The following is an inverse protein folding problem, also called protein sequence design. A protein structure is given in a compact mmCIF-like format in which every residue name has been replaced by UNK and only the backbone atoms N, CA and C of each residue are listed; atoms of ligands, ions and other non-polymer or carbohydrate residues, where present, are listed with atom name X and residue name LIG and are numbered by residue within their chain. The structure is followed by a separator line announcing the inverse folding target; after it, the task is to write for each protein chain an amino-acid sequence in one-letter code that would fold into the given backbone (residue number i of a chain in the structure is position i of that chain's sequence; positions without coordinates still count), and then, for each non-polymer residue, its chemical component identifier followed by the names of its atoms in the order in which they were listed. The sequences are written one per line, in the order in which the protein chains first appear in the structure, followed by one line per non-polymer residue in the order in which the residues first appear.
data_IF_053414321951
#
_entry.id   IF_053414321951
#
_cell.length_a   1.000
_cell.length_b   1.000
_cell.length_c   1.000
_cell.angle_alpha   90.00
_cell.angle_beta   90.00
_cell.angle_gamma   90.00
#
_symmetry.space_group_name_H-M   'P 1'
#
loop_
_entity.id
_entity.type
_entity.pdbx_description
1 polymer ?
#
# COMPACT_ATOMS: atom_id res chain seq x y z
N UNK A 1 -13.85 -48.20 -37.82
CA UNK A 1 -14.25 -48.32 -38.95
C UNK A 1 -14.50 -46.50 -39.03
N UNK A 2 -13.79 -46.37 -40.67
CA UNK A 2 -14.46 -44.74 -40.95
C UNK A 2 -14.69 -43.24 -40.08
N UNK A 3 -13.32 -42.55 -40.01
CA UNK A 3 -13.38 -41.13 -40.75
C UNK A 3 -14.71 -40.35 -41.46
N UNK A 4 -14.51 -38.79 -41.47
CA UNK A 4 -13.52 -37.95 -41.63
C UNK A 4 -13.85 -36.47 -41.35
N UNK A 5 -12.92 -35.63 -40.49
CA UNK A 5 -12.45 -34.81 -41.56
C UNK A 5 -12.85 -33.89 -42.64
N UNK A 6 -12.95 -32.56 -42.01
CA UNK A 6 -13.01 -31.62 -42.89
C UNK A 6 -12.24 -30.01 -42.50
N UNK A 7 -11.20 -29.14 -42.91
CA UNK A 7 -10.51 -28.41 -42.31
C UNK A 7 -11.08 -27.21 -43.66
N UNK A 8 -10.81 -26.18 -43.45
CA UNK A 8 -11.02 -24.69 -44.12
C UNK A 8 -10.52 -23.68 -43.35
N UNK A 9 -9.57 -23.21 -44.37
CA UNK A 9 -8.34 -22.38 -43.95
C UNK A 9 -9.10 -20.73 -44.47
N UNK A 10 -7.91 -19.63 -44.14
CA UNK A 10 -7.98 -18.38 -44.86
C UNK A 10 -9.05 -17.10 -44.60
N UNK A 11 -8.72 -15.79 -44.27
CA UNK A 11 -7.70 -15.24 -45.13
C UNK A 11 -7.60 -13.51 -44.25
N UNK A 12 -6.07 -13.81 -44.30
CA UNK A 12 -5.13 -12.35 -43.61
C UNK A 12 -5.44 -10.59 -44.51
N UNK A 13 -5.69 -9.78 -43.43
CA UNK A 13 -5.28 -8.57 -44.42
C UNK A 13 -4.54 -7.32 -42.92
N UNK A 14 -3.65 -7.21 -43.94
CA UNK A 14 -2.52 -5.95 -43.26
C UNK A 14 -2.73 -4.53 -43.52
N UNK A 15 -2.76 -3.40 -42.59
CA UNK A 15 -2.90 -2.85 -43.48
C UNK A 15 -1.93 -1.54 -42.64
N UNK A 16 -0.81 -1.35 -42.61
CA UNK A 16 0.38 -0.29 -42.99
C UNK A 16 -0.06 1.22 -42.27
N UNK A 17 0.82 1.62 -41.66
CA UNK A 17 1.68 2.40 -40.97
C UNK A 17 1.37 3.71 -41.61
N UNK A 18 1.86 4.97 -41.00
CA UNK A 18 1.73 6.17 -41.06
C UNK A 18 2.34 6.48 -40.15
N UNK A 19 3.96 7.36 -39.46
CA UNK A 19 4.85 8.28 -39.66
C UNK A 19 4.23 9.39 -39.84
N UNK A 20 3.95 10.50 -39.25
CA UNK A 20 4.11 11.57 -39.48
C UNK A 20 5.36 12.82 -38.68
N UNK A 21 6.08 13.63 -39.52
CA UNK A 21 7.41 13.92 -39.16
C UNK A 21 7.17 15.33 -38.43
N UNK A 22 8.32 15.50 -37.45
CA UNK A 22 8.86 16.81 -37.04
C UNK A 22 9.46 17.91 -37.83
N UNK A 23 9.28 19.12 -37.63
CA UNK A 23 10.10 19.80 -38.68
C UNK A 23 10.65 20.80 -37.45
N UNK A 24 12.23 21.11 -37.56
CA UNK A 24 13.39 21.30 -37.15
C UNK A 24 13.61 22.53 -38.21
N UNK A 25 14.12 23.44 -37.54
CA UNK A 25 15.01 24.70 -37.88
C UNK A 25 14.79 26.40 -38.03
N UNK A 26 15.46 27.13 -37.37
CA UNK A 26 16.11 27.84 -38.22
C UNK A 26 16.52 29.14 -37.05
N UNK A 27 17.66 29.40 -36.47
CA UNK A 27 19.33 29.54 -36.81
C UNK A 27 19.27 31.44 -36.49
N UNK A 28 19.76 31.95 -35.69
CA UNK A 28 21.02 32.96 -35.63
C UNK A 28 20.64 34.08 -35.70
N UNK A 29 20.87 35.19 -34.82
CA UNK A 29 21.72 36.37 -35.03
C UNK A 29 22.01 37.02 -33.88
N UNK A 30 23.23 37.08 -33.42
CA UNK A 30 23.87 38.03 -32.63
C UNK A 30 24.37 39.19 -33.15
N UNK A 31 24.70 40.02 -32.12
CA UNK A 31 25.80 40.72 -32.22
C UNK A 31 26.04 41.38 -30.42
N UNK A 32 26.71 40.89 -29.63
CA UNK A 32 28.35 41.61 -29.51
C UNK A 32 28.55 42.92 -29.60
N UNK A 33 29.65 43.69 -28.49
CA UNK A 33 30.19 44.32 -27.95
C UNK A 33 29.56 44.93 -26.31
N UNK A 34 30.47 45.63 -25.69
CA UNK A 34 32.08 45.49 -25.07
C UNK A 34 32.23 45.73 -23.65
N UNK A 35 33.37 44.85 -23.72
CA UNK A 35 34.35 45.37 -22.60
C UNK A 35 35.10 46.79 -22.25
N UNK A 36 35.26 47.18 -20.90
CA UNK A 36 36.56 47.81 -20.80
C UNK A 36 37.28 47.44 -19.66
N UNK A 37 38.82 47.03 -19.93
CA UNK A 37 39.83 46.31 -19.16
C UNK A 37 40.52 47.90 -18.78
N UNK A 38 40.98 48.01 -17.14
CA UNK A 38 41.51 48.93 -16.47
C UNK A 38 42.32 47.95 -15.35
N UNK A 39 43.57 47.43 -15.38
CA UNK A 39 44.54 47.36 -14.32
C UNK A 39 45.44 48.91 -13.93
N UNK A 40 46.13 49.23 -13.47
CA UNK A 40 47.06 48.18 -12.58
C UNK A 40 47.66 48.71 -11.05
N UNK A 41 48.56 47.67 -10.94
CA UNK A 41 50.11 48.17 -9.99
C UNK A 41 49.40 47.99 -8.24
N UNK A 42 49.80 47.27 -7.43
CA UNK A 42 51.20 46.84 -6.67
C UNK A 42 50.98 47.51 -5.26
N UNK A 43 51.27 46.40 -4.07
CA UNK A 43 51.64 46.87 -2.80
C UNK A 43 50.88 46.29 -1.91
N UNK A 44 52.36 45.31 -1.32
CA UNK A 44 52.06 44.82 0.28
C UNK A 44 51.57 43.64 0.85
N UNK A 45 52.45 42.67 0.82
CA UNK A 45 52.56 41.52 1.65
C UNK A 45 51.32 41.49 2.78
N UNK A 46 50.89 40.47 3.34
CA UNK A 46 50.17 40.32 4.46
C UNK A 46 50.40 38.72 4.81
N UNK A 47 50.73 38.16 5.74
CA UNK A 47 50.57 36.65 5.68
C UNK A 47 49.41 36.23 5.89
N UNK A 48 48.44 35.06 4.97
CA UNK A 48 47.09 34.72 5.21
C UNK A 48 47.23 33.56 6.25
N UNK A 49 46.78 33.97 7.50
CA UNK A 49 46.44 32.94 8.36
C UNK A 49 45.49 31.60 7.99
N UNK A 50 45.77 30.60 7.47
CA UNK A 50 45.05 29.68 6.86
C UNK A 50 44.00 29.19 8.00
N UNK A 51 43.15 29.89 8.58
CA UNK A 51 41.96 29.33 9.69
C UNK A 51 40.78 28.77 8.48
N UNK A 52 41.05 27.44 8.09
CA UNK A 52 40.02 27.31 7.55
C UNK A 52 38.20 27.40 7.98
N UNK A 53 37.70 28.12 8.21
CA UNK A 53 36.70 28.09 8.41
C UNK A 53 36.03 27.00 7.46
N UNK A 54 36.04 25.74 7.84
CA UNK A 54 34.64 24.53 7.02
C UNK A 54 33.22 25.56 7.88
N UNK A 55 32.60 26.39 6.98
CA UNK A 55 31.00 26.43 7.66
C UNK A 55 30.30 25.50 6.48
N UNK A 56 30.47 24.60 7.44
CA UNK A 56 29.60 23.84 6.97
C UNK A 56 28.16 24.11 6.95
N UNK A 57 27.48 24.40 5.87
CA UNK A 57 26.24 24.87 5.18
C UNK A 57 25.67 23.43 5.53
N UNK A 58 24.84 23.64 6.51
CA UNK A 58 24.00 22.87 6.58
C UNK A 58 22.68 22.67 6.04
N UNK A 59 22.72 22.14 4.22
CA UNK A 59 21.13 22.92 3.45
C UNK A 59 20.26 21.77 4.34
N UNK A 60 19.17 22.92 5.55
CA UNK A 60 18.23 21.73 5.57
C UNK A 60 17.21 22.39 4.35
N UNK A 61 16.91 20.79 4.44
CA UNK A 61 15.60 20.44 3.25
C UNK A 61 14.48 20.86 3.83
N UNK A 62 14.17 21.81 3.95
CA UNK A 62 12.57 22.07 4.58
C UNK A 62 11.46 21.62 3.28
N UNK A 63 10.69 20.89 3.15
CA UNK A 63 9.92 20.77 2.50
C UNK A 63 8.37 20.45 2.92
N UNK A 64 7.78 21.90 2.68
CA UNK A 64 6.09 21.71 3.45
C UNK A 64 5.28 20.46 2.82
N UNK A 65 5.18 19.70 3.07
CA UNK A 65 4.37 18.58 2.82
C UNK A 65 2.80 19.27 3.07
N UNK A 66 1.82 19.55 2.25
CA UNK A 66 0.48 19.06 2.81
C UNK A 66 -0.41 18.17 3.40
N UNK A 67 -1.46 18.38 3.92
CA UNK A 67 -1.65 17.35 4.41
C UNK A 67 -2.52 16.26 3.99
N UNK A 68 -2.60 16.23 2.45
CA UNK A 68 -3.03 15.38 1.87
C UNK A 68 -1.74 14.43 1.09
N UNK A 69 -0.63 14.66 1.20
CA UNK A 69 0.65 14.34 0.75
C UNK A 69 1.44 13.68 1.97
N UNK A 70 0.80 13.16 3.23
CA UNK A 70 1.15 12.05 4.17
C UNK A 70 1.31 10.69 3.78
N UNK A 71 1.99 10.09 4.30
CA UNK A 71 2.32 8.33 3.83
C UNK A 71 0.69 7.80 4.75
N UNK A 72 0.09 6.96 4.40
CA UNK A 72 -0.95 6.45 5.20
C UNK A 72 -0.29 6.09 6.13
N UNK A 73 0.91 4.92 5.90
CA UNK A 73 1.15 4.32 7.56
C UNK A 73 2.10 5.52 8.70
N UNK A 74 1.79 5.40 9.73
CA UNK A 74 2.28 5.91 10.49
C UNK A 74 1.47 7.14 10.99
N UNK A 75 0.10 7.56 9.83
CA UNK A 75 -0.96 8.27 10.64
C UNK A 75 -2.25 7.32 10.58
N UNK A 76 -3.00 8.57 11.22
CA UNK A 76 -4.45 7.77 11.76
C UNK A 76 -5.22 7.13 10.07
N UNK A 77 -6.14 6.31 10.38
CA UNK A 77 -6.63 5.88 8.86
C UNK A 77 -7.65 6.96 8.73
N UNK A 78 -7.96 6.61 7.39
CA UNK A 78 -9.39 7.56 6.95
C UNK A 78 -10.49 7.04 7.59
N UNK A 79 -11.34 7.33 8.93
CA UNK A 79 -12.53 7.44 8.64
C UNK A 79 -13.50 6.80 7.57
N UNK A 80 -14.89 5.84 8.00
CA UNK A 80 -15.56 5.79 6.98
C UNK A 80 -16.42 4.79 7.89
N UNK A 81 -17.84 5.67 7.46
CA UNK A 81 -19.26 4.23 7.63
C UNK A 81 -19.76 4.04 6.12
N UNK A 82 -20.13 2.79 6.28
CA UNK A 82 -20.30 2.27 5.15
C UNK A 82 -22.04 1.00 5.50
N UNK A 83 -22.57 0.55 4.27
CA UNK A 83 -23.35 -0.90 4.57
C UNK A 83 -22.15 -2.05 4.49
N UNK A 84 -22.13 -2.93 5.12
CA UNK A 84 -21.47 -4.10 5.08
C UNK A 84 -22.37 -5.74 5.06
N UNK A 85 -22.50 -6.72 4.89
CA UNK A 85 -22.85 -7.92 4.91
C UNK A 85 -22.19 -8.49 6.04
N UNK A 86 -22.54 -9.12 6.90
CA UNK A 86 -22.55 -9.90 8.08
C UNK A 86 -23.75 -10.68 8.14
N UNK A 87 -23.37 -12.18 8.69
CA UNK A 87 -24.27 -13.17 8.74
C UNK A 87 -25.26 -13.13 8.29
N UNK A 88 -25.19 -13.29 6.82
CA UNK A 88 -26.36 -12.60 5.71
C UNK A 88 -27.45 -11.92 6.04
N UNK A 89 -26.95 -10.99 6.94
CA UNK A 89 -27.83 -9.18 7.10
C UNK A 89 -27.02 -8.03 6.58
N UNK A 90 -28.09 -6.98 6.77
CA UNK A 90 -27.23 -6.00 6.51
C UNK A 90 -26.89 -5.34 7.39
N UNK A 91 -25.75 -5.05 7.50
CA UNK A 91 -25.10 -3.86 8.71
C UNK A 91 -24.99 -2.47 8.80
N UNK A 92 -24.67 -1.92 9.12
CA UNK A 92 -23.68 -0.73 9.11
C UNK A 92 -22.26 -0.41 9.92
N UNK A 93 -21.16 -0.45 9.19
CA UNK A 93 -19.54 -0.77 10.29
C UNK A 93 -19.34 0.98 9.99
N UNK A 94 -18.80 1.28 11.50
CA UNK A 94 -17.97 2.02 10.99
C UNK A 94 -16.47 1.84 11.69
N UNK A 95 -15.49 2.83 11.11
CA UNK A 95 -13.90 1.99 11.65
C UNK A 95 -13.33 2.86 12.64
N UNK A 96 -14.12 4.19 13.00
CA UNK A 96 -13.88 4.86 14.03
C UNK A 96 -14.65 3.72 15.25
N UNK A 97 -15.20 2.56 15.40
CA UNK A 97 -15.62 2.14 16.64
C UNK A 97 -14.92 0.92 17.01
N UNK A 98 -13.74 0.61 15.71
CA UNK A 98 -12.80 0.00 16.91
C UNK A 98 -12.10 0.32 17.72
N UNK A 99 -11.78 1.75 16.93
CA UNK A 99 -10.63 2.05 18.19
C UNK A 99 -10.75 2.09 19.41
N UNK A 100 -9.87 1.86 20.37
CA UNK A 100 -9.75 1.49 21.85
C UNK A 100 -10.08 -0.16 22.09
N UNK A 101 -10.40 -0.18 21.07
CA UNK A 101 -11.28 -1.83 21.82
C UNK A 101 -10.43 -3.00 20.74
N UNK A 102 -9.80 -2.96 19.46
CA UNK A 102 -9.80 -3.77 18.53
C UNK A 102 -8.22 -3.01 17.95
N UNK A 103 -7.77 -3.92 17.32
CA UNK A 103 -6.79 -3.77 16.34
C UNK A 103 -7.79 -4.23 14.76
N UNK A 104 -7.39 -3.71 13.72
CA UNK A 104 -8.48 -4.15 12.67
C UNK A 104 -7.09 -4.30 11.32
N UNK A 105 -7.65 -5.41 10.80
CA UNK A 105 -6.94 -5.63 9.36
C UNK A 105 -8.00 -5.41 8.54
N UNK A 106 -7.58 -4.05 7.84
CA UNK A 106 -8.39 -3.69 6.34
C UNK A 106 -7.96 -4.28 5.06
N UNK A 107 -9.01 -5.22 4.47
CA UNK A 107 -8.26 -5.78 3.29
C UNK A 107 -9.15 -4.85 2.41
N UNK A 108 -8.62 -4.71 1.13
CA UNK A 108 -9.61 -4.52 -0.08
C UNK A 108 -9.10 -5.55 -1.18
N UNK A 109 -10.53 -5.45 -2.03
CA UNK A 109 -10.25 -6.32 -3.25
C UNK A 109 -10.86 -6.11 -4.71
N UNK A 110 -10.63 -6.27 -5.24
CA UNK A 110 -11.37 -5.46 -7.30
C UNK A 110 -12.60 -5.72 -6.77
N UNK A 111 -13.25 -7.01 -7.31
CA UNK A 111 -14.81 -6.79 -7.16
C UNK A 111 -14.83 -8.12 -6.84
N UNK A 112 -16.32 -8.42 -6.64
CA UNK A 112 -17.07 -9.61 -6.64
C UNK A 112 -16.77 -10.80 -7.86
N UNK A 113 -17.36 -11.81 -7.89
CA UNK A 113 -17.71 -12.88 -8.59
C UNK A 113 -16.03 -13.12 -9.61
N UNK A 114 -14.99 -12.91 -8.98
CA UNK A 114 -13.82 -12.88 -9.52
C UNK A 114 -13.07 -14.50 -9.31
N UNK A 115 -11.62 -14.42 -9.52
CA UNK A 115 -10.88 -15.43 -9.05
C UNK A 115 -10.27 -15.62 -8.02
N UNK A 116 -9.16 -14.90 -7.56
CA UNK A 116 -8.22 -14.58 -6.75
C UNK A 116 -9.12 -14.00 -5.93
N UNK A 117 -9.66 -13.12 -5.68
CA UNK A 117 -10.78 -12.90 -4.58
C UNK A 117 -11.17 -13.53 -3.31
N UNK A 118 -12.00 -14.60 -4.67
CA UNK A 118 -12.87 -15.57 -3.16
C UNK A 118 -11.56 -16.65 -2.51
N UNK A 119 -10.58 -16.45 -3.32
CA UNK A 119 -9.44 -17.42 -2.39
C UNK A 119 -8.95 -16.63 -0.92
N UNK A 120 -8.85 -15.34 -1.00
CA UNK A 120 -8.09 -14.31 -0.09
C UNK A 120 -9.31 -14.30 1.15
N UNK A 121 -10.46 -13.75 0.63
CA UNK A 121 -12.04 -13.25 1.35
C UNK A 121 -11.90 -14.82 2.46
N UNK A 122 -12.12 -16.26 1.44
CA UNK A 122 -12.25 -17.19 2.53
C UNK A 122 -11.15 -17.60 3.57
N UNK A 123 -9.76 -17.51 2.95
CA UNK A 123 -8.91 -17.89 3.82
C UNK A 123 -8.35 -16.96 4.72
N UNK A 124 -8.91 -15.76 4.63
CA UNK A 124 -9.14 -14.93 6.34
C UNK A 124 -10.40 -15.47 6.94
N UNK A 125 -11.10 -16.06 6.20
CA UNK A 125 -12.62 -16.68 7.04
C UNK A 125 -12.65 -17.33 7.74
N UNK A 126 -11.79 -18.51 7.10
CA UNK A 126 -11.24 -20.14 7.65
C UNK A 126 -10.14 -19.70 9.13
N UNK A 127 -9.37 -18.82 9.20
CA UNK A 127 -8.28 -18.25 9.86
C UNK A 127 -8.83 -17.32 11.12
N UNK A 128 -10.17 -16.70 10.67
CA UNK A 128 -10.94 -15.46 12.15
C UNK A 128 -10.41 -15.72 13.22
N UNK A 129 -11.14 -17.13 13.72
CA UNK A 129 -10.61 -17.32 15.03
C UNK A 129 -9.10 -16.82 15.67
N UNK A 130 -8.49 -17.20 14.80
CA UNK A 130 -6.41 -16.63 15.29
C UNK A 130 -6.52 -15.07 15.08
N UNK A 131 -7.14 -14.53 14.59
CA UNK A 131 -7.26 -12.92 14.62
C UNK A 131 -8.05 -12.60 16.08
N UNK A 132 -9.44 -12.98 15.90
CA UNK A 132 -10.33 -13.12 17.39
C UNK A 132 -9.73 -12.86 18.61
N UNK A 133 -8.68 -14.27 18.92
CA UNK A 133 -7.92 -14.79 20.00
C UNK A 133 -6.59 -13.54 20.25
N UNK A 134 -6.61 -12.88 18.91
CA UNK A 134 -5.68 -11.32 18.79
C UNK A 134 -6.04 -10.04 19.35
N UNK A 135 -7.54 -10.51 19.52
CA UNK A 135 -8.41 -8.99 19.95
C UNK A 135 -8.23 -8.20 18.50
N UNK A 136 -8.51 -8.89 16.91
CA UNK A 136 -8.32 -8.36 15.99
C UNK A 136 -9.54 -8.46 15.29
N UNK A 137 -10.11 -7.73 14.22
CA UNK A 137 -11.24 -7.67 13.74
C UNK A 137 -10.69 -7.84 12.09
N UNK A 138 -11.59 -8.59 11.60
CA UNK A 138 -11.19 -8.56 9.91
C UNK A 138 -12.01 -7.94 8.96
N UNK A 139 -11.84 -6.91 7.98
CA UNK A 139 -12.85 -6.27 6.94
C UNK A 139 -12.45 -6.43 5.55
N UNK A 140 -13.17 -7.20 4.87
CA UNK A 140 -13.15 -7.04 3.48
C UNK A 140 -13.94 -6.05 2.98
N UNK A 141 -13.32 -4.95 1.54
CA UNK A 141 -14.10 -4.20 1.21
C UNK A 141 -13.54 -4.09 -0.63
N UNK A 142 -14.89 -3.71 -1.32
CA UNK A 142 -14.52 -3.44 -2.98
C UNK A 142 -15.42 -2.56 -2.98
N UNK A 143 -15.78 -2.39 -4.51
CA UNK A 143 -16.33 -1.42 -4.96
C UNK A 143 -17.94 -1.48 -4.46
N UNK A 144 -18.21 -2.68 -4.65
CA UNK A 144 -19.29 -3.76 -4.94
C UNK A 144 -21.00 -3.30 -3.73
N UNK A 145 -21.98 -3.51 -4.26
CA UNK A 145 -22.43 -3.30 -3.60
C UNK A 145 -23.08 -4.38 -2.96
N UNK A 146 -23.80 -4.21 -1.48
CA UNK A 146 -24.34 -4.92 -0.15
C UNK A 146 -25.00 -6.49 -1.23
N UNK A 147 -25.79 -6.04 -1.90
CA UNK A 147 -26.37 -6.85 -2.56
C UNK A 147 -26.03 -8.07 -3.44
N UNK A 148 -24.53 -7.59 -3.92
CA UNK A 148 -23.72 -8.40 -5.02
C UNK A 148 -23.20 -9.28 -3.44
N UNK A 149 -22.50 -8.79 -2.58
CA UNK A 149 -21.76 -9.19 -1.79
C UNK A 149 -22.86 -10.50 -1.14
N UNK A 150 -24.03 -10.42 -0.57
CA UNK A 150 -25.19 -11.19 -0.15
C UNK A 150 -25.29 -12.13 -1.17
N UNK A 151 -25.34 -11.97 -2.55
CA UNK A 151 -25.62 -13.29 -3.43
C UNK A 151 -24.56 -14.30 -3.61
N UNK A 152 -22.71 -13.15 -3.86
CA UNK A 152 -21.58 -14.11 -3.30
C UNK A 152 -21.72 -14.92 -2.21
N UNK A 153 -22.15 -14.26 -1.16
CA UNK A 153 -22.11 -15.14 -0.08
C UNK A 153 -23.24 -16.76 0.09
N UNK A 154 -24.34 -16.07 -0.38
CA UNK A 154 -25.51 -17.63 -0.69
C UNK A 154 -24.78 -18.06 -1.79
N UNK A 155 -23.64 -18.54 -2.52
CA UNK A 155 -23.10 -19.11 -3.66
C UNK A 155 -22.21 -20.00 -2.68
N UNK A 156 -22.45 -20.99 -3.21
CA UNK A 156 -21.27 -22.05 -2.46
C UNK A 156 -20.21 -22.08 -3.09
N UNK A 157 -18.71 -22.25 -2.32
CA UNK A 157 -17.54 -22.04 -2.90
C UNK A 157 -16.93 -22.94 -3.62
N UNK A 158 -17.74 -24.36 -3.68
CA UNK A 158 -17.75 -25.21 -5.50
C UNK A 158 -17.66 -24.07 -6.44
N UNK A 159 -18.75 -23.28 -6.67
CA UNK A 159 -19.06 -22.57 -7.64
C UNK A 159 -18.26 -21.77 -8.19
N UNK A 160 -17.24 -21.04 -6.92
CA UNK A 160 -16.40 -19.82 -6.59
C UNK A 160 -17.19 -18.71 -6.15
N UNK A 161 -18.40 -19.36 -5.23
CA UNK A 161 -18.74 -18.41 -4.01
C UNK A 161 -17.72 -17.92 -2.83
N UNK A 162 -18.49 -17.35 -1.81
CA UNK A 162 -17.63 -17.33 -0.43
C UNK A 162 -17.80 -18.37 0.30
N UNK A 163 -19.49 -18.93 0.29
CA UNK A 163 -20.14 -19.35 1.74
C UNK A 163 -20.33 -18.22 2.82
N UNK A 164 -20.86 -18.77 4.09
CA UNK A 164 -20.60 -18.08 5.19
C UNK A 164 -19.17 -17.51 5.54
N UNK A 165 -19.48 -16.35 6.11
CA UNK A 165 -18.01 -15.92 6.39
C UNK A 165 -18.08 -15.43 8.04
N UNK A 166 -16.90 -14.89 8.66
CA UNK A 166 -16.76 -15.36 9.62
C UNK A 166 -16.63 -13.31 10.19
N UNK A 167 -16.83 -12.72 9.00
CA UNK A 167 -16.45 -10.82 9.64
C UNK A 167 -17.18 -10.14 8.32
N UNK A 168 -17.34 -9.24 8.73
CA UNK A 168 -18.18 -8.01 7.52
C UNK A 168 -17.46 -8.18 6.46
N UNK A 169 -18.21 -7.98 5.12
CA UNK A 169 -17.83 -7.19 3.71
C UNK A 169 -18.72 -6.41 3.63
N UNK A 170 -17.92 -5.24 3.87
CA UNK A 170 -18.10 -3.63 3.40
C UNK A 170 -18.32 -3.16 1.78
N UNK A 171 -19.22 -2.91 1.98
CA UNK A 171 -19.51 -2.18 0.47
C UNK A 171 -19.18 -0.82 0.08
N UNK A 172 -18.25 -0.17 -0.96
CA UNK A 172 -17.57 0.85 -1.08
C UNK A 172 -17.83 1.39 -2.77
N UNK A 173 -19.54 1.21 -2.62
CA UNK A 173 -20.00 1.97 -3.46
C UNK A 173 -20.22 3.20 -4.39
N UNK A 174 -19.44 3.99 -3.26
CA UNK A 174 -19.08 5.03 -3.88
C UNK A 174 -17.44 5.58 -4.07
N UNK A 175 -17.07 4.44 -4.10
CA UNK A 175 -15.53 4.26 -4.15
C UNK A 175 -14.84 5.22 -3.59
N UNK A 176 -15.14 5.98 -2.42
CA UNK A 176 -14.47 7.06 -1.49
C UNK A 176 -13.84 6.21 -0.66
N UNK A 177 -14.27 5.22 0.25
CA UNK A 177 -13.10 4.31 1.40
C UNK A 177 -11.93 3.91 -0.18
N UNK A 178 -11.97 3.60 -1.00
CA UNK A 178 -11.15 2.34 -1.65
C UNK A 178 -10.24 4.13 -2.19
N UNK A 179 -10.47 5.12 -2.38
CA UNK A 179 -9.92 6.28 -2.75
C UNK A 179 -9.43 6.97 -1.44
N UNK A 180 -10.17 6.84 -0.65
CA UNK A 180 -8.99 7.61 0.69
C UNK A 180 -7.63 7.09 1.75
N UNK A 181 -7.97 5.25 0.97
CA UNK A 181 -6.78 4.38 1.16
C UNK A 181 -5.73 4.58 0.10
N UNK A 182 -6.15 4.93 -1.17
CA UNK A 182 -5.14 5.29 -2.11
C UNK A 182 -5.01 3.99 -3.15
N UNK A 183 -5.86 3.38 -2.85
CA UNK A 183 -5.99 1.71 -3.46
C UNK A 183 -6.80 2.22 -4.97
N UNK A 184 -7.60 3.14 -5.00
CA UNK A 184 -8.88 2.83 -6.43
C UNK A 184 -7.97 3.00 -7.12
N UNK A 185 -8.41 2.25 -8.49
CA UNK A 185 -7.43 2.47 -9.65
C UNK A 185 -8.46 3.29 -10.23
N UNK A 186 -8.46 4.90 -10.78
CA UNK A 186 -9.42 5.57 -11.36
C UNK A 186 -9.71 5.13 -12.74
N UNK A 187 -9.20 4.80 -13.27
CA UNK A 187 -9.74 4.50 -15.29
C UNK A 187 -10.53 3.12 -14.91
N UNK A 188 -10.28 1.91 -13.82
CA UNK A 188 -11.23 0.96 -13.90
C UNK A 188 -11.84 1.08 -12.65
N UNK A 189 -11.88 1.75 -12.21
CA UNK A 189 -13.11 2.22 -11.00
C UNK A 189 -13.02 0.99 -9.95
N UNK A 190 -12.05 0.39 -9.86
CA UNK A 190 -11.99 -0.70 -8.70
C UNK A 190 -10.90 -0.51 -7.95
N UNK A 191 -10.69 -1.13 -6.70
CA UNK A 191 -9.33 -1.48 -5.48
C UNK A 191 -8.14 -2.60 -6.50
N UNK A 192 -7.17 -1.68 -5.92
CA UNK A 192 -6.16 -3.22 -6.14
C UNK A 192 -6.40 -3.83 -4.89
N UNK A 193 -5.58 -4.36 -4.32
CA UNK A 193 -5.41 -5.57 -2.99
C UNK A 193 -4.57 -5.06 -2.29
N UNK A 194 -4.96 -3.99 -1.88
CA UNK A 194 -4.64 -3.66 -0.36
C UNK A 194 -4.79 -3.99 0.86
N UNK A 195 -3.80 -3.89 1.34
CA UNK A 195 -4.18 -4.61 2.85
C UNK A 195 -3.55 -3.27 3.83
N UNK A 196 -3.78 -3.60 4.88
CA UNK A 196 -3.50 -2.28 5.62
C UNK A 196 -4.10 -2.94 7.58
N UNK A 197 -2.98 -2.65 8.47
CA UNK A 197 -3.52 -3.30 9.85
C UNK A 197 -3.60 -1.99 10.33
N UNK A 198 -4.40 -1.58 11.22
CA UNK A 198 -4.41 -0.34 11.79
C UNK A 198 -4.45 -1.27 13.68
N UNK A 199 -3.98 -0.34 13.97
CA UNK A 199 -3.92 -0.31 15.74
C UNK A 199 -4.75 0.35 16.36
N UNK A 200 -5.06 -0.02 17.90
CA UNK A 200 -6.31 0.10 18.68
C UNK A 200 -6.42 1.52 18.70
N UNK A 201 -4.87 2.37 18.61
CA UNK A 201 -4.98 4.49 18.71
C UNK A 201 -5.86 4.16 16.99
N UNK A 202 -6.14 3.44 15.92
CA UNK A 202 -6.75 4.03 15.08
C UNK A 202 -5.70 4.50 14.07
N UNK A 203 -4.22 3.81 14.06
CA UNK A 203 -2.94 4.43 13.15
C UNK A 203 -2.70 3.15 12.27
N UNK A 204 -2.09 3.16 11.17
CA UNK A 204 -2.30 2.62 9.94
C UNK A 204 -0.34 2.49 10.64
N UNK A 205 -0.31 1.03 10.40
CA UNK A 205 1.04 0.51 10.89
C UNK A 205 1.49 -0.18 9.92
N UNK A 206 0.86 -0.39 8.75
CA UNK A 206 1.35 -1.78 7.88
C UNK A 206 0.48 -1.51 6.82
N UNK A 207 0.87 -1.65 5.45
CA UNK A 207 0.11 -1.60 4.16
C UNK A 207 1.13 -2.95 3.07
N UNK A 208 0.17 -3.61 2.85
CA UNK A 208 0.67 -4.50 1.72
C UNK A 208 -0.23 -4.10 0.23
N UNK A 209 0.24 -3.47 -0.35
CA UNK A 209 -0.33 -3.55 -1.89
C UNK A 209 0.12 -4.37 -3.30
N UNK A 210 -0.61 -5.42 -3.54
CA UNK A 210 -0.53 -6.11 -4.69
C UNK A 210 -0.92 -5.55 -5.74
N UNK A 211 -0.84 -5.81 -6.90
CA UNK A 211 -1.32 -6.07 -8.17
C UNK A 211 -2.46 -6.93 -8.24
N UNK A 212 -3.04 -7.07 -9.04
CA UNK A 212 -4.41 -7.29 -9.66
C UNK A 212 -4.19 -9.06 -9.08
N UNK A 213 -3.38 -9.62 -9.76
CA UNK A 213 -3.01 -10.96 -10.64
C UNK A 213 -2.29 -11.49 -9.32
N UNK A 214 -1.73 -10.97 -8.32
CA UNK A 214 -1.18 -11.33 -6.99
C UNK A 214 -1.92 -11.73 -5.65
N UNK A 215 -2.20 -13.33 -5.22
CA UNK A 215 -3.01 -12.89 -4.18
C UNK A 215 -1.98 -12.61 -2.79
N UNK A 216 -2.51 -12.45 -1.51
CA UNK A 216 -1.69 -11.81 -0.13
C UNK A 216 -1.54 -12.98 0.50
N UNK A 217 -0.75 -13.21 1.84
CA UNK A 217 -0.48 -14.36 2.42
C UNK A 217 -0.84 -13.76 3.64
N UNK A 218 -2.27 -14.82 4.30
CA UNK A 218 -2.83 -14.53 5.61
C UNK A 218 -1.44 -14.91 6.68
N UNK A 219 -0.68 -15.53 6.47
CA UNK A 219 0.44 -15.84 7.61
C UNK A 219 1.27 -14.77 7.56
N UNK A 220 1.88 -13.88 6.32
CA UNK A 220 2.87 -12.69 6.59
C UNK A 220 1.48 -11.41 7.25
N UNK A 221 0.44 -11.65 7.14
CA UNK A 221 -0.53 -10.70 7.30
C UNK A 221 -0.72 -11.19 9.27
N UNK A 222 -0.54 -12.44 10.15
CA UNK A 222 -0.39 -12.71 11.48
C UNK A 222 0.67 -12.50 11.68
N UNK A 223 1.91 -12.70 10.73
CA UNK A 223 3.22 -12.53 11.25
C UNK A 223 3.38 -10.63 11.78
N UNK A 224 2.81 -10.24 10.99
CA UNK A 224 3.15 -8.36 10.78
C UNK A 224 1.92 -8.15 12.35
N UNK A 225 1.00 -8.63 12.59
CA UNK A 225 0.03 -8.47 13.38
C UNK A 225 0.87 -8.54 14.58
N UNK A 226 1.54 -9.46 15.21
CA UNK A 226 1.74 -10.32 16.38
C UNK A 226 3.19 -9.53 16.49
N UNK A 227 3.90 -8.83 15.14
CA UNK A 227 4.68 -8.41 15.71
C UNK A 227 4.92 -6.79 16.23
N UNK A 228 3.30 -6.30 16.04
CA UNK A 228 2.99 -5.04 15.70
C UNK A 228 2.43 -4.79 17.76
N UNK A 229 2.11 -6.15 17.74
CA UNK A 229 1.09 -6.30 19.08
C UNK A 229 2.50 -6.34 20.22
N UNK A 230 3.46 -7.11 19.34
CA UNK A 230 4.98 -7.36 20.74
C UNK A 230 5.41 -6.44 21.03
N UNK A 231 5.65 -5.24 19.81
CA UNK A 231 6.55 -4.05 20.67
C UNK A 231 5.70 -3.07 21.01
N UNK A 232 4.55 -3.23 20.85
CA UNK A 232 3.56 -2.33 21.44
C UNK A 232 2.87 -2.91 23.12
N UNK A 233 3.38 -3.71 23.33
CA UNK A 233 3.90 -4.78 24.58
C UNK A 233 4.72 -4.21 25.44
N UNK A 234 6.07 -4.08 24.35
CA UNK A 234 6.98 -3.79 24.70
C UNK A 234 8.09 -2.70 24.41
N UNK A 235 7.34 -1.76 24.50
CA UNK A 235 7.73 -0.39 24.26
C UNK A 235 9.77 -0.02 23.88
N UNK A 236 10.06 -0.54 24.80
CA UNK A 236 12.02 -0.66 24.75
C UNK A 236 12.30 -1.84 23.52
N UNK A 237 11.23 -2.54 22.83
CA UNK A 237 11.70 -3.54 21.72
C UNK A 237 11.60 -3.22 20.62
N UNK A 238 12.25 -3.71 19.72
CA UNK A 238 12.01 -3.72 18.14
C UNK A 238 12.04 -5.43 17.47
N UNK A 239 11.29 -5.98 16.40
CA UNK A 239 11.44 -6.76 16.06
C UNK A 239 12.37 -6.91 14.86
N UNK A 240 13.13 -7.64 14.60
CA UNK A 240 14.31 -7.60 13.67
C UNK A 240 13.37 -8.12 12.67
N UNK A 241 14.74 -8.46 11.38
CA UNK A 241 13.87 -9.09 9.74
C UNK A 241 13.10 -10.24 10.37
N UNK A 242 12.12 -10.97 9.77
CA UNK A 242 11.46 -12.36 10.03
C UNK A 242 11.18 -12.71 10.76
N UNK A 243 11.19 -11.55 12.16
CA UNK A 243 10.87 -12.34 13.33
C UNK A 243 9.32 -12.59 13.23
N UNK A 244 9.47 -13.83 14.22
CA UNK A 244 8.05 -14.50 14.57
C UNK A 244 8.28 -14.67 16.19
N UNK A 245 7.04 -14.96 16.79
CA UNK A 245 7.13 -15.22 18.35
C UNK A 245 8.31 -16.42 19.03
N UNK A 246 8.58 -15.50 20.15
CA UNK A 246 9.31 -16.52 20.84
C UNK A 246 11.04 -16.41 20.16
N UNK A 247 10.93 -15.33 18.55
CA UNK A 247 12.37 -15.17 18.38
C UNK A 247 13.34 -13.76 19.28
N UNK A 248 14.21 -13.80 19.13
CA UNK A 248 14.99 -13.12 19.92
C UNK A 248 14.23 -11.27 19.45
N UNK A 249 14.25 -10.63 20.37
CA UNK A 249 14.49 -8.82 19.52
C UNK A 249 14.99 -8.37 20.41
N UNK A 250 15.30 -7.01 19.56
CA UNK A 250 16.45 -5.83 20.11
C UNK A 250 16.14 -4.84 20.87
N UNK A 251 16.82 -3.87 21.08
CA UNK A 251 16.49 -2.80 21.91
C UNK A 251 16.69 -1.48 21.58
N UNK A 252 16.42 -1.40 20.50
CA UNK A 252 16.68 0.04 19.74
C UNK A 252 17.71 1.17 20.44
N UNK A 253 18.69 1.03 20.88
CA UNK A 253 20.22 1.88 21.97
C UNK A 253 20.89 1.37 20.99
N UNK A 254 22.25 2.39 20.66
CA UNK A 254 23.33 1.91 20.22
C UNK A 254 24.13 1.27 20.83
N UNK A 255 24.33 1.14 22.04
CA UNK A 255 25.02 0.37 23.49
C UNK A 255 24.58 -1.35 23.65
N UNK A 256 22.59 -0.87 23.85
CA UNK A 256 21.84 -1.99 24.28
C UNK A 256 21.91 -3.08 23.01
N UNK A 257 21.76 -2.88 21.87
CA UNK A 257 21.29 -3.74 20.58
C UNK A 257 22.68 -4.37 20.46
N UNK A 258 23.66 -4.42 20.40
CA UNK A 258 24.59 -5.41 20.61
C UNK A 258 24.79 -6.37 21.36
N UNK A 259 23.89 -6.18 22.09
CA UNK A 259 23.25 -7.89 22.81
C UNK A 259 22.71 -8.71 21.65
N UNK A 260 21.95 -8.18 21.18
CA UNK A 260 21.39 -9.09 19.94
C UNK A 260 22.48 -9.53 19.30
N UNK A 261 23.16 -8.47 18.56
CA UNK A 261 24.12 -8.86 17.51
C UNK A 261 25.12 -10.17 18.11
N UNK A 262 25.93 -9.44 19.43
CA UNK A 262 26.58 -10.85 19.72
C UNK A 262 26.27 -11.76 19.57
N UNK A 263 24.68 -12.16 19.48
CA UNK A 263 23.60 -13.78 19.49
C UNK A 263 23.62 -13.92 18.39
N UNK A 264 23.53 -13.47 16.78
CA UNK A 264 23.68 -13.94 15.77
C UNK A 264 24.78 -14.50 14.87
#
# INVERSE_FOLDING_TARGET
MSMASIASSSTTTLISSSRVLLPSKSSLLSPAVSFPRTLPSSGFSRLVSLTSRLSASRRSFAVKAQADDLPLVGNKAPDFEAEAVFDQEFIKVKLSEYIGKKYVILFFYPLDFTFVCPTEITAFSDRYEEFEKLNTEVLGVSVDSVFSHLAWVQTDRKSGGLGDLNYPLVSDITKSISKSFGVLIPDQGIALRGLFIIDKEGVIQHSTINNLGIGRSVDETMRTLQALQYVQENPDEVCPAGWKPGEKSMKPDPKLSKEYFSAI
#
